data_IF_477412666803
#
_entry.id   IF_477412666803
#
_cell.length_a   1.000
_cell.length_b   1.000
_cell.length_c   1.000
_cell.angle_alpha   90.00
_cell.angle_beta   90.00
_cell.angle_gamma   90.00
#
_symmetry.space_group_name_H-M   'P 1'
#
loop_
_entity.id
_entity.type
_entity.pdbx_description
1 polymer ?
#
# COMPACT_ATOMS: atom_id res chain seq x y z
N UNK A 1 -2.40 -16.19 34.78
CA UNK A 1 -3.07 -17.11 34.13
C UNK A 1 -2.04 -16.84 32.51
N UNK A 2 -1.55 -17.79 31.95
CA UNK A 2 -0.88 -17.96 30.76
C UNK A 2 -1.87 -17.56 29.96
N UNK A 3 -2.09 -17.11 29.20
CA UNK A 3 -3.02 -16.70 27.87
C UNK A 3 -2.72 -15.75 26.65
N UNK A 4 -1.84 -15.28 26.62
CA UNK A 4 -1.07 -14.18 25.60
C UNK A 4 -0.37 -15.19 24.27
N UNK A 5 -0.78 -15.96 24.09
CA UNK A 5 -0.45 -16.48 22.95
C UNK A 5 -1.16 -15.72 22.03
N UNK A 6 -0.67 -14.90 21.38
CA UNK A 6 -0.72 -13.53 20.10
C UNK A 6 -0.34 -14.73 19.05
N UNK A 7 -2.02 -15.27 18.65
CA UNK A 7 -1.06 -16.79 17.45
C UNK A 7 -1.25 -15.68 15.92
N UNK A 8 0.53 -15.47 16.05
CA UNK A 8 1.13 -15.24 14.89
C UNK A 8 0.67 -16.47 13.42
N UNK A 9 -0.58 -16.35 13.30
CA UNK A 9 -0.97 -17.17 12.42
C UNK A 9 -0.51 -16.84 10.98
N UNK A 10 0.63 -17.75 10.70
CA UNK A 10 1.20 -17.50 9.30
C UNK A 10 -0.29 -17.09 8.55
N UNK A 11 0.29 -16.11 7.26
CA UNK A 11 -0.32 -15.85 6.13
C UNK A 11 -0.12 -16.88 5.49
N UNK A 12 -1.46 -17.63 4.38
CA UNK A 12 -1.61 -18.65 3.60
C UNK A 12 -0.67 -17.64 2.33
N UNK A 13 0.22 -18.91 1.32
CA UNK A 13 0.90 -18.31 0.11
C UNK A 13 0.58 -17.42 -0.61
N UNK A 14 -0.85 -17.69 -0.79
CA UNK A 14 -1.88 -16.74 -1.63
C UNK A 14 -1.68 -15.36 -1.31
N UNK A 15 -2.44 -15.41 -0.03
CA UNK A 15 -2.58 -14.23 0.36
C UNK A 15 -1.50 -12.74 1.09
N UNK A 16 -0.09 -13.81 1.22
CA UNK A 16 1.36 -13.20 0.74
C UNK A 16 1.31 -12.54 -0.89
N UNK A 17 1.45 -13.51 -1.68
CA UNK A 17 0.90 -12.88 -2.98
C UNK A 17 0.17 -11.90 -3.35
N UNK A 18 -1.00 -11.59 -3.18
CA UNK A 18 -1.79 -10.66 -3.02
C UNK A 18 -1.33 -9.62 -2.19
N UNK A 19 -0.92 -9.44 -1.14
CA UNK A 19 -0.05 -8.67 -0.06
C UNK A 19 1.17 -7.45 -1.25
N UNK A 20 1.77 -8.87 -1.70
CA UNK A 20 2.90 -8.48 -2.56
C UNK A 20 2.48 -7.64 -4.13
N UNK A 21 1.14 -8.10 -4.59
CA UNK A 21 0.68 -7.67 -5.40
C UNK A 21 0.34 -5.80 -5.76
N UNK A 22 -0.19 -6.18 -4.45
CA UNK A 22 -1.07 -4.70 -4.09
C UNK A 22 0.05 -3.59 -3.76
N UNK A 23 1.60 -4.22 -3.48
CA UNK A 23 2.97 -3.18 -2.90
C UNK A 23 3.58 -3.21 -4.38
N UNK A 24 3.32 -3.79 -5.28
CA UNK A 24 4.04 -3.51 -6.71
C UNK A 24 2.79 -2.84 -7.19
N UNK A 25 1.74 -2.49 -7.53
CA UNK A 25 0.72 -1.93 -8.00
C UNK A 25 0.86 -0.15 -7.28
N UNK A 26 1.06 -0.19 -5.99
CA UNK A 26 1.47 1.13 -5.40
C UNK A 26 3.04 1.49 -5.75
N UNK A 27 3.84 0.60 -6.07
CA UNK A 27 5.12 1.39 -6.23
C UNK A 27 4.62 1.87 -8.01
N UNK A 28 3.91 1.37 -8.87
CA UNK A 28 4.04 1.45 -10.08
C UNK A 28 3.13 2.91 -10.49
N UNK A 29 2.22 3.06 -9.52
CA UNK A 29 1.57 4.67 -9.37
C UNK A 29 2.21 5.35 -8.97
N UNK A 30 3.06 5.30 -7.96
CA UNK A 30 4.12 6.40 -7.39
C UNK A 30 5.09 6.82 -8.36
N UNK A 31 5.73 5.51 -8.94
CA UNK A 31 6.70 6.03 -9.94
C UNK A 31 5.85 6.95 -11.09
N UNK A 32 4.81 6.85 -11.51
CA UNK A 32 3.97 7.55 -12.14
C UNK A 32 3.29 8.93 -11.65
N UNK A 33 3.48 8.63 -10.68
CA UNK A 33 2.97 10.38 -10.11
C UNK A 33 4.64 11.08 -10.20
N UNK A 34 6.01 10.39 -9.46
CA UNK A 34 7.14 11.31 -9.70
C UNK A 34 7.16 11.41 -10.95
N UNK A 35 6.99 10.82 -12.04
CA UNK A 35 7.43 11.42 -13.31
C UNK A 35 6.11 12.66 -13.84
N UNK A 36 5.04 12.71 -13.75
CA UNK A 36 4.16 13.61 -13.45
C UNK A 36 4.66 14.87 -12.86
N UNK A 37 4.86 15.11 -11.31
CA UNK A 37 5.48 15.80 -11.06
C UNK A 37 6.98 16.31 -11.50
N UNK A 38 7.68 15.64 -12.12
CA UNK A 38 8.80 16.50 -12.75
C UNK A 38 8.09 17.15 -13.76
N UNK A 39 7.15 16.67 -14.29
CA UNK A 39 7.02 17.15 -16.00
C UNK A 39 5.60 18.65 -15.52
N UNK A 40 5.04 18.67 -14.65
CA UNK A 40 4.21 19.22 -13.83
C UNK A 40 4.71 19.93 -12.95
N UNK A 41 5.58 20.65 -12.16
CA UNK A 41 6.04 21.03 -11.19
C UNK A 41 4.98 22.29 -10.23
N UNK A 42 3.67 22.91 -11.24
CA UNK A 42 2.85 23.57 -10.35
C UNK A 42 2.03 22.82 -9.59
N UNK A 43 1.71 21.40 -10.03
CA UNK A 43 0.83 20.69 -8.99
C UNK A 43 1.70 19.79 -7.31
N UNK A 44 2.57 20.41 -7.54
CA UNK A 44 3.36 19.69 -6.21
C UNK A 44 2.52 19.26 -4.98
N UNK A 45 1.22 20.07 -4.58
CA UNK A 45 0.47 19.80 -3.68
C UNK A 45 -0.38 18.68 -4.30
N UNK A 46 -1.00 18.69 -4.89
CA UNK A 46 -1.72 17.48 -5.37
C UNK A 46 -1.35 16.22 -5.70
N UNK A 47 -0.28 16.55 -6.15
CA UNK A 47 0.75 14.69 -6.28
C UNK A 47 0.83 14.62 -4.99
N UNK A 48 1.58 15.19 -3.82
CA UNK A 48 1.65 14.53 -2.56
C UNK A 48 0.19 14.21 -1.90
N UNK A 49 -1.10 14.84 -2.19
CA UNK A 49 -1.89 14.34 -1.78
C UNK A 49 -2.39 13.52 -2.43
N UNK A 50 -2.09 13.02 -3.77
CA UNK A 50 -2.07 11.94 -4.69
C UNK A 50 -1.54 10.40 -3.79
N UNK A 51 -0.58 10.89 -3.38
CA UNK A 51 0.43 9.81 -3.02
C UNK A 51 0.26 9.45 -1.42
N UNK A 52 -1.01 10.29 -1.12
CA UNK A 52 -1.34 10.29 0.36
C UNK A 52 -2.58 8.69 0.23
N UNK A 53 -2.96 9.57 -0.43
CA UNK A 53 -4.27 8.62 -1.13
C UNK A 53 -4.11 7.30 -1.58
N UNK A 54 -3.16 7.56 -1.91
CA UNK A 54 -2.49 6.04 -2.81
C UNK A 54 -2.19 5.00 -1.74
N UNK A 55 -1.30 5.06 -0.63
CA UNK A 55 -0.67 4.99 0.28
C UNK A 55 -1.84 4.46 1.47
N UNK A 56 -2.78 4.84 1.76
CA UNK A 56 -4.09 4.95 2.64
C UNK A 56 -4.70 3.44 1.79
N UNK A 57 -5.40 3.59 0.48
CA UNK A 57 -5.59 2.87 -0.56
C UNK A 57 -4.99 1.29 -0.32
N UNK A 58 -3.62 1.53 -0.33
CA UNK A 58 -3.02 0.33 -0.18
C UNK A 58 -2.69 -0.24 1.45
N UNK A 59 -2.83 0.54 2.45
CA UNK A 59 -3.34 -0.14 4.15
C UNK A 59 -4.79 -0.27 3.98
N UNK A 60 -5.89 -0.16 3.68
CA UNK A 60 -6.75 -0.72 3.61
C UNK A 60 -7.52 -1.92 2.70
N UNK A 61 -6.48 -2.21 1.45
CA UNK A 61 -6.39 -3.32 0.24
C UNK A 61 -5.79 -4.39 1.47
N UNK A 62 -4.54 -3.91 2.40
CA UNK A 62 -4.02 -5.03 3.04
C UNK A 62 -4.53 -5.67 4.05
N UNK A 63 -5.14 -4.81 4.60
CA UNK A 63 -6.49 -4.84 5.82
C UNK A 63 -7.38 -5.70 5.30
N UNK A 64 -8.01 -5.86 4.48
CA UNK A 64 -8.99 -6.44 3.57
C UNK A 64 -8.85 -7.28 2.72
N UNK A 65 -7.42 -7.74 2.81
CA UNK A 65 -6.50 -9.05 2.43
C UNK A 65 -6.65 -10.11 3.84
N UNK A 66 -6.08 -9.44 4.90
CA UNK A 66 -5.52 -9.60 6.27
C UNK A 66 -6.77 -9.80 7.21
N UNK A 67 -7.78 -9.33 7.16
CA UNK A 67 -9.18 -9.75 7.81
C UNK A 67 -9.56 -10.74 7.86
#
# INVERSE_FOLDING_TARGET
MDGEANHHRALEPETIAEILEVRRLEGELIALLANLAEHHPKGGREFAAARTNLQQARMWAIEGITL
#
